data_IF_798636432275
#
_entry.id   IF_798636432275
#
_cell.length_a   1.000
_cell.length_b   1.000
_cell.length_c   1.000
_cell.angle_alpha   90.00
_cell.angle_beta   90.00
_cell.angle_gamma   90.00
#
_symmetry.space_group_name_H-M   'P 1'
#
loop_
_entity.id
_entity.type
_entity.pdbx_description
1 polymer ?
#
# COMPACT_ATOMS: atom_id res chain seq x y z
N UNK A 1 -23.21 -3.77 25.55
CA UNK A 1 -23.24 -2.44 24.66
C UNK A 1 -21.25 -2.34 24.52
N UNK A 2 -20.45 -3.77 23.62
CA UNK A 2 -18.76 -2.84 23.59
C UNK A 2 -19.19 -1.69 22.50
N UNK A 3 -18.53 -0.71 23.31
CA UNK A 3 -18.65 0.36 22.12
C UNK A 3 -17.13 0.56 21.81
N UNK A 4 -16.83 0.76 20.50
CA UNK A 4 -14.94 0.61 19.75
C UNK A 4 -14.50 1.66 20.59
N UNK A 5 -13.28 1.30 21.41
CA UNK A 5 -13.03 2.27 22.57
C UNK A 5 -11.32 3.38 21.09
N UNK A 6 -11.45 2.56 20.12
CA UNK A 6 -11.00 3.19 19.14
C UNK A 6 -12.12 4.80 18.56
N UNK A 7 -11.31 6.09 17.85
CA UNK A 7 -11.90 6.73 16.97
C UNK A 7 -11.81 6.17 15.59
N UNK A 8 -13.09 5.33 15.47
CA UNK A 8 -13.49 4.95 13.64
C UNK A 8 -13.07 6.87 13.23
N UNK A 9 -11.91 6.77 13.05
CA UNK A 9 -11.75 8.56 11.90
C UNK A 9 -12.99 9.07 11.04
N UNK A 10 -13.43 9.85 11.00
CA UNK A 10 -14.98 10.30 10.94
C UNK A 10 -14.79 9.93 8.90
N UNK A 11 -15.26 8.78 8.42
CA UNK A 11 -15.06 8.98 7.21
C UNK A 11 -15.14 9.99 6.22
N UNK A 12 -13.56 10.84 5.88
CA UNK A 12 -14.16 11.89 5.08
C UNK A 12 -15.16 11.52 3.64
N UNK A 13 -16.05 12.73 3.36
CA UNK A 13 -16.76 13.06 1.83
C UNK A 13 -16.10 12.77 0.77
N UNK A 14 -15.56 11.78 0.63
CA UNK A 14 -14.91 11.39 -0.97
C UNK A 14 -15.94 11.54 -2.02
N UNK A 15 -15.60 12.36 -3.17
CA UNK A 15 -15.75 12.65 -4.39
C UNK A 15 -15.40 11.93 -5.09
N UNK A 16 -15.59 11.48 -6.32
CA UNK A 16 -15.30 10.09 -7.33
C UNK A 16 -16.10 11.32 -8.32
N UNK A 17 -15.29 11.88 -9.06
CA UNK A 17 -15.69 12.77 -10.33
C UNK A 17 -17.03 13.81 -10.23
N UNK A 18 -16.92 14.30 -9.21
CA UNK A 18 -17.98 15.25 -8.76
C UNK A 18 -19.06 14.59 -7.57
N UNK A 19 -19.23 13.03 -7.75
CA UNK A 19 -20.60 12.46 -7.34
C UNK A 19 -19.94 11.60 -5.98
N UNK A 20 -20.66 11.80 -5.06
CA UNK A 20 -20.55 11.63 -3.77
C UNK A 20 -20.19 10.39 -4.04
N UNK A 21 -19.04 9.54 -3.42
CA UNK A 21 -18.62 8.02 -3.10
C UNK A 21 -18.89 7.91 -1.93
N UNK A 22 -19.76 6.59 -1.63
CA UNK A 22 -20.53 5.86 -0.09
C UNK A 22 -19.09 4.18 0.04
N UNK A 23 -18.43 4.07 -0.98
CA UNK A 23 -17.05 2.71 -1.40
C UNK A 23 -15.72 3.14 -1.19
N UNK A 24 -15.69 3.97 -1.46
CA UNK A 24 -13.99 4.70 -1.53
C UNK A 24 -13.78 4.87 0.25
N UNK A 25 -13.50 4.08 0.49
CA UNK A 25 -12.90 4.64 1.81
C UNK A 25 -11.04 5.09 1.99
N UNK A 26 -10.21 5.94 2.70
CA UNK A 26 -9.02 5.70 2.87
C UNK A 26 -8.80 4.65 3.90
N UNK A 27 -7.41 4.61 3.69
CA UNK A 27 -6.90 3.49 4.81
C UNK A 27 -7.04 3.77 6.25
N UNK A 28 -7.05 2.94 7.27
CA UNK A 28 -7.37 3.28 8.44
C UNK A 28 -7.11 2.40 9.24
N UNK A 29 -6.72 2.88 10.77
CA UNK A 29 -6.72 1.81 11.32
C UNK A 29 -7.22 1.16 12.12
N UNK A 30 -7.57 -0.06 11.76
CA UNK A 30 -8.44 -1.34 12.30
C UNK A 30 -8.10 -2.08 13.57
N UNK A 31 -7.96 -1.93 14.92
CA UNK A 31 -7.36 -2.71 15.89
C UNK A 31 -8.58 -3.91 16.44
N UNK A 32 -9.42 -3.75 15.27
CA UNK A 32 -10.38 -5.20 15.38
C UNK A 32 -11.27 -5.26 16.49
N UNK A 33 -12.05 -6.22 16.67
CA UNK A 33 -13.06 -6.13 17.76
C UNK A 33 -12.10 -6.76 19.16
N UNK A 34 -11.87 -6.05 20.16
CA UNK A 34 -11.30 -6.23 21.59
C UNK A 34 -11.24 -7.75 21.85
N UNK A 35 -10.19 -8.27 21.36
CA UNK A 35 -9.89 -9.61 22.12
C UNK A 35 -9.04 -9.47 23.54
N UNK A 36 -8.76 -10.27 24.47
CA UNK A 36 -7.71 -10.28 25.32
C UNK A 36 -6.17 -10.15 24.68
N UNK A 37 -5.99 -10.36 23.53
CA UNK A 37 -4.67 -10.05 22.56
C UNK A 37 -4.79 -8.53 21.83
N UNK A 38 -6.48 -8.73 21.40
CA UNK A 38 -6.17 -7.10 20.38
C UNK A 38 -6.73 -5.85 20.78
N UNK A 39 -6.89 -5.49 22.67
CA UNK A 39 -7.02 -4.51 23.59
C UNK A 39 -6.57 -3.52 23.30
N UNK A 40 -5.58 -3.21 21.59
CA UNK A 40 -5.23 -1.92 21.65
C UNK A 40 -6.10 -0.63 21.27
N UNK A 41 -5.82 0.65 22.18
CA UNK A 41 -6.53 1.57 20.96
C UNK A 41 -5.55 2.90 20.60
N UNK A 42 -4.62 2.44 20.53
CA UNK A 42 -3.11 3.63 20.00
C UNK A 42 -2.40 2.11 19.25
N UNK A 43 -1.78 2.49 18.42
CA UNK A 43 -0.69 2.12 17.59
C UNK A 43 0.76 1.58 18.88
N UNK A 44 1.04 0.48 18.81
CA UNK A 44 1.92 -0.26 20.29
C UNK A 44 3.80 0.43 19.89
N UNK A 45 3.58 0.78 18.91
CA UNK A 45 4.80 1.90 18.88
C UNK A 45 5.06 2.68 18.20
N UNK A 46 5.08 4.04 18.51
CA UNK A 46 5.82 5.30 17.87
C UNK A 46 6.44 4.76 16.12
N UNK A 47 5.93 5.96 15.15
CA UNK A 47 6.71 5.76 13.75
C UNK A 47 8.29 6.21 14.04
N UNK A 48 8.59 6.09 14.81
CA UNK A 48 9.82 6.73 14.68
C UNK A 48 10.69 5.57 15.41
N UNK A 49 10.02 4.78 16.06
CA UNK A 49 10.07 3.04 17.01
C UNK A 49 10.83 2.31 15.78
N UNK A 50 10.26 2.11 14.35
CA UNK A 50 10.84 1.72 14.18
C UNK A 50 11.28 2.24 12.22
N UNK A 51 11.67 1.22 11.62
CA UNK A 51 12.02 1.50 10.15
C UNK A 51 11.93 0.36 9.38
N UNK A 52 10.78 0.53 8.04
CA UNK A 52 10.79 -0.36 6.82
C UNK A 52 11.98 -0.16 5.85
N UNK A 53 12.15 -1.59 5.71
CA UNK A 53 13.32 -1.40 4.52
C UNK A 53 12.90 -2.60 3.36
N UNK A 54 13.55 -1.58 2.19
CA UNK A 54 13.08 -1.94 1.35
C UNK A 54 13.71 -1.85 -0.29
N UNK A 55 13.32 -2.55 -1.35
CA UNK A 55 14.34 -2.43 -2.57
C UNK A 55 13.73 -2.09 -3.77
N UNK A 56 12.37 -1.21 -3.76
CA UNK A 56 11.24 -1.26 -4.83
C UNK A 56 10.74 -2.38 -4.89
N UNK A 57 10.57 -3.09 -5.48
CA UNK A 57 10.22 -4.84 -5.51
C UNK A 57 8.68 -5.10 -5.18
N UNK A 58 8.13 -4.22 -4.33
CA UNK A 58 7.08 -4.25 -3.66
C UNK A 58 5.97 -3.55 -4.13
N UNK A 59 5.02 -4.42 -4.14
CA UNK A 59 3.79 -4.17 -5.22
C UNK A 59 2.51 -4.70 -4.74
N UNK A 60 1.55 -4.02 -4.53
CA UNK A 60 0.04 -4.29 -4.24
C UNK A 60 -0.02 -3.61 -3.27
N UNK A 61 -0.74 -4.64 -1.65
CA UNK A 61 -1.30 -4.73 -0.42
C UNK A 61 0.52 -4.24 0.36
N UNK A 62 1.56 -4.30 -0.11
CA UNK A 62 2.70 -4.05 0.84
C UNK A 62 2.89 -2.52 0.54
N UNK A 63 2.46 -2.07 -0.87
CA UNK A 63 2.86 -0.70 -1.40
C UNK A 63 2.27 -0.02 -0.39
N UNK A 64 0.87 -0.35 -0.47
CA UNK A 64 -0.31 0.51 -0.01
C UNK A 64 -0.39 0.42 2.12
N UNK A 65 0.13 -0.59 2.55
CA UNK A 65 0.68 -0.25 3.51
C UNK A 65 1.73 0.16 4.06
N UNK A 66 2.34 0.08 3.18
CA UNK A 66 4.26 1.19 3.51
C UNK A 66 3.58 2.10 3.32
N UNK A 67 2.64 3.12 2.11
CA UNK A 67 2.17 4.43 2.40
C UNK A 67 1.64 4.76 3.30
N UNK A 68 0.76 3.88 3.59
CA UNK A 68 0.36 4.83 4.54
C UNK A 68 0.84 4.17 6.21
N UNK A 69 2.06 3.62 6.55
CA UNK A 69 3.04 3.72 7.49
C UNK A 69 3.35 5.30 7.19
N UNK A 70 4.40 5.09 6.25
CA UNK A 70 4.51 6.41 5.89
C UNK A 70 3.59 7.74 6.49
N UNK A 71 2.80 7.72 5.78
CA UNK A 71 1.98 9.24 5.66
C UNK A 71 0.78 9.73 6.82
N UNK A 72 0.69 8.27 7.41
CA UNK A 72 -0.11 8.68 8.60
C UNK A 72 0.91 8.91 9.93
N UNK A 73 2.10 7.62 9.95
CA UNK A 73 2.61 7.26 10.94
C UNK A 73 3.72 7.93 11.48
N UNK A 74 4.15 8.37 9.69
CA UNK A 74 5.60 9.31 9.75
C UNK A 74 7.07 7.98 9.70
N UNK A 75 6.54 6.94 9.57
CA UNK A 75 7.49 5.84 9.58
C UNK A 75 8.54 6.18 8.48
N UNK A 76 9.88 5.86 9.39
CA UNK A 76 11.17 6.39 8.33
C UNK A 76 11.19 4.72 7.08
N UNK A 77 11.96 4.88 6.11
CA UNK A 77 12.35 4.12 5.36
C UNK A 77 13.99 3.96 4.46
N UNK A 78 14.61 3.15 4.75
CA UNK A 78 15.67 2.52 4.22
C UNK A 78 15.41 1.99 2.75
N UNK A 79 15.72 2.23 1.65
CA UNK A 79 15.78 1.68 0.31
C UNK A 79 17.08 1.61 -0.56
N UNK A 80 17.25 0.12 -0.64
CA UNK A 80 18.60 -0.19 -1.15
C UNK A 80 18.31 -0.93 -2.27
N UNK A 81 19.65 0.18 -3.48
CA UNK A 81 19.40 -0.27 -4.82
C UNK A 81 19.37 1.24 -5.61
N UNK A 82 18.86 0.53 -7.04
CA UNK A 82 18.55 1.67 -7.77
C UNK A 82 19.72 2.58 -8.52
N UNK A 83 19.54 2.99 -9.36
CA UNK A 83 20.59 3.72 -10.30
C UNK A 83 21.48 4.30 -8.82
N UNK A 84 23.14 4.20 -9.04
CA UNK A 84 24.07 4.82 -8.19
C UNK A 84 23.72 6.26 -7.97
N UNK A 85 23.65 7.51 -9.45
CA UNK A 85 23.84 8.66 -9.17
C UNK A 85 22.51 9.61 -8.65
N UNK A 86 21.50 8.13 -8.63
CA UNK A 86 20.07 9.35 -7.88
C UNK A 86 20.58 9.50 -6.15
N UNK A 87 19.93 10.57 -5.49
CA UNK A 87 20.13 10.55 -4.11
C UNK A 87 18.82 10.03 -3.18
N UNK A 88 17.74 9.93 -3.98
CA UNK A 88 17.11 9.25 -3.45
C UNK A 88 16.10 8.08 -4.39
N UNK A 89 15.74 6.84 -3.76
CA UNK A 89 14.49 5.75 -4.20
C UNK A 89 13.30 5.63 -4.06
N UNK A 90 12.45 5.17 -5.11
CA UNK A 90 11.65 4.94 -4.81
C UNK A 90 10.93 3.33 -3.70
N UNK A 91 10.44 4.08 -3.18
CA UNK A 91 9.91 2.96 -1.95
C UNK A 91 9.66 1.61 -2.28
N UNK A 92 8.62 1.98 -3.77
CA UNK A 92 8.10 0.26 -3.73
C UNK A 92 8.14 0.55 -5.81
N UNK A 93 7.02 -0.75 -6.43
CA UNK A 93 7.44 -0.35 -7.60
C UNK A 93 6.26 0.43 -8.28
N UNK A 94 5.83 1.56 -7.42
CA UNK A 94 4.21 2.02 -7.93
C UNK A 94 3.13 1.06 -7.94
N UNK A 95 2.83 0.04 -7.85
CA UNK A 95 1.43 -0.87 -8.29
C UNK A 95 1.13 -0.64 -6.51
N UNK A 96 -0.05 -0.23 -6.81
CA UNK A 96 -0.86 -0.06 -5.03
C UNK A 96 -2.35 -0.74 -5.55
N UNK A 97 -2.13 -1.84 -5.87
CA UNK A 97 -3.76 -2.64 -5.80
C UNK A 97 -4.11 -2.81 -4.54
N UNK A 98 -5.23 -2.70 -4.32
CA UNK A 98 -6.48 -2.59 -3.29
C UNK A 98 -6.67 -4.13 -3.47
N UNK A 99 -7.60 -4.37 -4.49
CA UNK A 99 -7.96 -5.55 -5.10
C UNK A 99 -7.62 -6.73 -6.25
N UNK A 100 -7.15 -7.30 -6.10
CA UNK A 100 -6.84 -8.02 -7.44
C UNK A 100 -8.11 -8.73 -7.44
N UNK A 101 -9.11 -8.72 -9.06
CA UNK A 101 -9.67 -9.88 -9.88
C UNK A 101 -8.88 -10.40 -10.89
N UNK A 102 -9.50 -11.65 -11.54
CA UNK A 102 -9.39 -12.37 -12.41
C UNK A 102 -10.39 -11.80 -13.57
N UNK A 103 -10.38 -11.64 -14.97
CA UNK A 103 -10.53 -11.06 -16.01
C UNK A 103 -11.90 -12.55 -16.41
N UNK A 104 -11.61 -13.67 -16.05
CA UNK A 104 -12.93 -14.05 -15.58
C UNK A 104 -14.38 -14.02 -15.11
N UNK A 105 -13.54 -12.94 -13.86
CA UNK A 105 -15.08 -12.95 -12.70
C UNK A 105 -15.65 -11.94 -13.41
N UNK A 106 -14.69 -10.61 -14.25
CA UNK A 106 -15.25 -9.73 -14.69
C UNK A 106 -16.31 -9.96 -16.06
N UNK A 107 -16.01 -11.00 -16.32
CA UNK A 107 -17.41 -11.42 -17.15
C UNK A 107 -18.17 -12.28 -16.73
N UNK A 108 -18.16 -12.66 -15.79
CA UNK A 108 -18.75 -13.39 -15.41
C UNK A 108 -19.72 -12.41 -14.36
N UNK A 109 -19.68 -11.15 -13.64
CA UNK A 109 -20.53 -10.86 -12.86
C UNK A 109 -21.41 -9.80 -14.48
N UNK A 110 -20.94 -9.48 -15.16
CA UNK A 110 -21.76 -8.66 -16.42
C UNK A 110 -22.43 -9.63 -16.94
N UNK A 111 -22.55 -11.15 -17.27
CA UNK A 111 -23.19 -12.31 -17.47
C UNK A 111 -24.45 -12.06 -16.47
N UNK A 112 -23.89 -11.67 -14.75
CA UNK A 112 -24.97 -11.66 -13.51
C UNK A 112 -25.78 -10.78 -14.14
N UNK A 113 -25.52 -9.56 -14.16
CA UNK A 113 -25.98 -8.27 -14.22
C UNK A 113 -26.34 -7.72 -15.79
N UNK A 114 -26.24 -9.09 -16.79
CA UNK A 114 -27.32 -9.07 -18.02
C UNK A 114 -26.51 -7.55 -18.71
N UNK A 115 -25.53 -7.27 -18.55
CA UNK A 115 -24.55 -6.29 -19.44
C UNK A 115 -23.80 -7.25 -20.30
N UNK A 116 -23.51 -8.54 -20.95
CA UNK A 116 -22.71 -9.00 -21.57
C UNK A 116 -23.03 -8.64 -22.77
N UNK A 117 -23.53 -7.74 -23.58
CA UNK A 117 -24.25 -7.22 -24.79
C UNK A 117 -23.67 -5.62 -24.72
N UNK A 118 -23.20 -5.31 -23.79
CA UNK A 118 -23.34 -3.72 -24.05
C UNK A 118 -21.61 -3.29 -24.48
N UNK A 119 -21.97 -2.59 -25.56
CA UNK A 119 -20.67 -1.99 -26.67
C UNK A 119 -19.50 -2.02 -25.94
N UNK A 120 -19.51 -1.28 -24.39
CA UNK A 120 -18.09 -1.63 -23.51
C UNK A 120 -17.83 -2.85 -23.15
N UNK A 121 -18.51 -3.63 -22.94
CA UNK A 121 -18.27 -5.06 -22.38
C UNK A 121 -16.83 -5.44 -23.05
N UNK A 122 -16.05 -6.46 -22.33
CA UNK A 122 -15.07 -6.94 -22.93
C UNK A 122 -15.32 -8.43 -23.06
N UNK A 123 -14.81 -9.00 -24.44
CA UNK A 123 -14.99 -10.28 -24.71
C UNK A 123 -14.28 -11.24 -24.47
N UNK A 124 -14.35 -12.82 -24.10
CA UNK A 124 -14.15 -13.24 -23.59
C UNK A 124 -12.36 -13.75 -24.80
N UNK A 125 -11.16 -13.96 -23.99
CA UNK A 125 -10.34 -14.17 -25.36
C UNK A 125 -10.57 -15.57 -25.88
N UNK A 126 -9.76 -14.83 -27.48
CA UNK A 126 -10.27 -15.76 -28.29
C UNK A 126 -9.26 -17.24 -28.42
N UNK A 127 -8.43 -17.29 -27.25
CA UNK A 127 -7.19 -18.51 -27.22
C UNK A 127 -7.47 -18.29 -26.03
N UNK A 128 -6.60 -19.82 -24.84
CA UNK A 128 -6.63 -19.67 -23.84
C UNK A 128 -5.55 -19.09 -23.03
N UNK A 129 -6.31 -17.63 -22.42
CA UNK A 129 -5.29 -16.76 -22.15
C UNK A 129 -5.80 -16.41 -20.04
N UNK A 130 -5.21 -16.36 -19.40
CA UNK A 130 -5.20 -15.06 -18.25
C UNK A 130 -5.06 -14.27 -18.16
N UNK A 131 -5.89 -13.01 -17.76
CA UNK A 131 -5.59 -11.72 -17.19
C UNK A 131 -6.17 -11.96 -15.66
N UNK A 132 -5.39 -11.14 -14.80
CA UNK A 132 -5.25 -10.32 -14.08
C UNK A 132 -5.36 -9.03 -13.81
N UNK A 133 -6.20 -8.25 -13.25
CA UNK A 133 -6.04 -6.98 -12.80
C UNK A 133 -6.41 -6.27 -11.74
N UNK A 134 -5.80 -4.76 -11.12
CA UNK A 134 -5.99 -4.37 -10.53
C UNK A 134 -7.61 -3.63 -10.31
N UNK A 135 -8.64 -4.24 -9.47
CA UNK A 135 -9.90 -4.02 -9.78
C UNK A 135 -9.91 -2.70 -9.14
N UNK A 136 -9.41 -2.74 -7.94
CA UNK A 136 -9.84 -1.19 -7.04
C UNK A 136 -8.09 -0.50 -6.64
N UNK A 137 -8.54 0.46 -6.66
CA UNK A 137 -6.65 1.30 -6.82
C UNK A 137 -7.33 1.64 -5.53
N UNK A 138 -5.80 1.96 -4.48
CA UNK A 138 -5.66 2.77 -3.26
C UNK A 138 -5.74 4.57 -2.99
N UNK A 139 -6.93 4.75 -2.09
CA UNK A 139 -6.80 6.42 -1.68
C UNK A 139 -5.49 6.73 -1.32
N UNK A 140 -5.01 7.39 -1.11
CA UNK A 140 -3.85 7.72 -0.31
C UNK A 140 -4.44 8.23 1.29
N UNK A 141 -4.00 8.14 2.33
CA UNK A 141 -4.75 8.84 3.63
C UNK A 141 -4.25 10.23 3.34
N UNK A 142 -3.40 11.25 2.97
CA UNK A 142 -3.47 12.36 2.20
C UNK A 142 -3.85 12.57 1.41
N UNK A 143 -5.08 12.99 0.98
CA UNK A 143 -5.77 13.20 -0.31
C UNK A 143 -6.03 14.62 -0.85
N UNK A 144 -6.16 14.51 -2.03
CA UNK A 144 -6.43 15.75 -2.70
C UNK A 144 -7.26 15.39 -3.88
N UNK A 145 -8.41 16.11 -4.51
CA UNK A 145 -9.22 15.96 -5.46
C UNK A 145 -9.04 14.75 -6.48
N UNK A 146 -7.70 14.67 -7.01
CA UNK A 146 -7.31 13.43 -7.72
C UNK A 146 -6.22 12.29 -7.52
N UNK A 147 -5.75 12.31 -6.13
CA UNK A 147 -4.59 11.33 -5.70
C UNK A 147 -5.09 10.38 -5.86
N UNK A 148 -4.66 9.35 -6.77
CA UNK A 148 -5.19 8.17 -6.93
C UNK A 148 -2.97 7.91 -6.87
N UNK A 149 -3.27 6.58 -6.26
CA UNK A 149 -1.87 6.33 -5.49
C UNK A 149 -0.61 5.44 -6.43
N UNK A 150 -1.39 4.98 -7.53
CA UNK A 150 -1.30 3.83 -8.90
C UNK A 150 -0.03 5.02 -9.45
N UNK A 151 1.21 4.02 -10.02
CA UNK A 151 2.17 4.99 -10.69
C UNK A 151 2.65 6.43 -9.94
N UNK A 152 2.21 6.49 -8.66
CA UNK A 152 2.96 7.72 -7.96
C UNK A 152 4.06 7.25 -7.15
N UNK A 153 5.19 8.13 -7.41
CA UNK A 153 6.18 8.01 -7.12
C UNK A 153 6.48 8.37 -5.49
N UNK A 154 6.69 7.07 -4.62
CA UNK A 154 6.46 7.66 -3.39
C UNK A 154 8.57 7.44 -2.68
N UNK A 155 9.12 8.74 -2.43
CA UNK A 155 10.46 8.03 -2.15
C UNK A 155 10.71 7.59 -0.79
N UNK A 156 11.39 6.57 -0.36
CA UNK A 156 12.58 6.52 0.69
C UNK A 156 12.80 7.49 1.65
N UNK A 157 13.36 7.08 2.85
CA UNK A 157 14.02 8.05 3.42
C UNK A 157 15.38 8.01 3.32
N UNK A 158 15.97 7.40 3.03
CA UNK A 158 17.20 7.13 2.74
C UNK A 158 17.17 6.49 1.09
N UNK A 159 18.37 6.18 1.01
CA UNK A 159 18.52 5.27 0.02
C UNK A 159 20.35 4.85 0.17
N UNK A 160 20.32 4.29 0.26
CA UNK A 160 22.05 2.99 0.19
C UNK A 160 22.06 2.11 -0.81
N UNK A 161 23.28 1.69 -1.51
CA UNK A 161 23.73 0.59 -2.50
C UNK A 161 23.89 -0.38 -2.01
N UNK A 162 23.84 -1.82 -2.54
CA UNK A 162 24.40 -2.84 -2.21
C UNK A 162 26.19 -3.36 -1.90
N UNK A 163 26.35 -3.06 -0.86
CA UNK A 163 27.91 -3.58 -0.93
C UNK A 163 28.29 -5.34 -1.04
N UNK A 164 29.00 -5.94 -1.03
CA UNK A 164 29.37 -7.03 -1.47
C UNK A 164 29.46 -7.77 0.22
N UNK A 165 29.36 -7.21 1.59
CA UNK A 165 29.17 -7.16 2.60
C UNK A 165 27.54 -7.86 3.17
N UNK A 166 26.49 -6.83 2.25
CA UNK A 166 25.26 -6.48 2.66
C UNK A 166 24.57 -7.60 1.41
N UNK A 167 24.82 -7.39 -0.01
CA UNK A 167 23.85 -8.16 -1.05
C UNK A 167 22.97 -9.22 -0.34
N UNK A 168 24.14 -10.23 0.10
CA UNK A 168 23.24 -11.62 0.66
C UNK A 168 23.20 -11.99 1.85
N UNK A 169 22.97 -11.37 3.02
CA UNK A 169 23.31 -11.33 4.58
C UNK A 169 22.33 -9.94 4.75
N UNK A 170 21.00 -10.61 4.74
CA UNK A 170 20.34 -9.69 5.41
C UNK A 170 19.80 -9.49 6.96
N UNK A 171 20.64 -10.59 7.71
CA UNK A 171 20.80 -9.85 8.98
C UNK A 171 22.03 -8.63 8.96
N UNK A 172 22.98 -8.86 8.46
CA UNK A 172 23.81 -7.05 8.13
C UNK A 172 22.72 -6.14 7.34
N UNK A 173 22.03 -6.27 6.58
CA UNK A 173 21.59 -5.35 6.56
C UNK A 173 20.51 -4.56 7.09
N UNK A 174 20.05 -5.75 8.25
CA UNK A 174 18.76 -5.16 9.72
C UNK A 174 20.22 -4.22 10.56
N UNK A 175 21.02 -4.61 10.88
CA UNK A 175 22.17 -4.35 11.70
C UNK A 175 22.47 -2.88 11.10
N UNK A 176 23.14 -3.06 9.95
CA UNK A 176 23.47 -1.27 9.00
C UNK A 176 22.09 -0.15 9.35
N UNK A 177 20.66 -0.79 9.30
CA UNK A 177 19.92 0.00 8.80
C UNK A 177 19.69 0.58 10.57
N UNK A 178 19.97 -0.12 11.60
CA UNK A 178 19.70 -0.23 12.71
C UNK A 178 20.44 1.27 13.19
N UNK A 179 21.69 1.06 12.77
CA UNK A 179 23.01 2.10 13.48
C UNK A 179 22.83 3.44 12.82
N UNK A 180 22.28 2.72 11.58
CA UNK A 180 22.18 4.41 10.37
C UNK A 180 20.63 4.97 11.00
N UNK A 181 19.65 4.28 11.47
CA UNK A 181 18.44 5.10 12.11
C UNK A 181 18.44 5.77 13.64
N UNK A 182 18.99 4.84 14.24
CA UNK A 182 18.90 4.42 15.86
C UNK A 182 19.57 5.21 16.28
N UNK A 183 21.61 5.26 15.56
CA UNK A 183 22.30 4.86 16.30
C UNK A 183 23.37 3.15 16.61
N UNK A 184 24.50 3.52 17.25
CA UNK A 184 25.56 2.42 17.83
C UNK A 184 24.84 2.15 19.35
N UNK A 185 24.18 1.19 19.80
CA UNK A 185 24.11 0.68 21.00
C UNK A 185 25.44 0.95 21.75
#
# INVERSE_FOLDING_TARGET
MIRPKCAVEAQQDVKVNGIADAYSKPFFDDFGAASDVTNFTAPPFDGLDYVMVANSICAFTCSIFSSYLFQKHGVRSAVFGGTPSAHISQFDSGVKGSEVTDFDSVVHELQLAGLQDDPAAPHPFPVAASLSLNFRNAIPYVHTENSILEYVYERGTKKFQYTAALYNKPQAIWEFVAEEFFGTA
#
